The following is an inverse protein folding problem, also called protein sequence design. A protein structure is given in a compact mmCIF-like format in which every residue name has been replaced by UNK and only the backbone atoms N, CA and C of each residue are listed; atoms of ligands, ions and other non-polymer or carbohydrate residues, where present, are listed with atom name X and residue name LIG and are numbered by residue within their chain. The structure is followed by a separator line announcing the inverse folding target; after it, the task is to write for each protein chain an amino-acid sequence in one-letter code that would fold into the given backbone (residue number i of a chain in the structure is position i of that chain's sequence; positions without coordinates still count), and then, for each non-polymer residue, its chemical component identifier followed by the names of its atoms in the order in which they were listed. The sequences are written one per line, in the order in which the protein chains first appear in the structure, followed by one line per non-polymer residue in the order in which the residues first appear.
data_IF_598892375820
#
_entry.id   IF_598892375820
#
_cell.length_a   1.000
_cell.length_b   1.000
_cell.length_c   1.000
_cell.angle_alpha   90.00
_cell.angle_beta   90.00
_cell.angle_gamma   90.00
#
_symmetry.space_group_name_H-M   'P 1'
#
loop_
_entity.id
_entity.type
_entity.pdbx_description
1 polymer ?
#
# COMPACT_ATOMS: atom_id res chain seq x y z
N UNK A 1 16.62 -7.81 18.63
CA UNK A 1 16.27 -6.59 17.83
C UNK A 1 17.06 -5.73 16.95
N UNK A 2 17.67 -6.19 16.29
CA UNK A 2 18.43 -5.18 15.48
C UNK A 2 18.46 -3.99 15.04
N UNK A 3 19.18 -3.28 15.56
CA UNK A 3 18.87 -1.93 14.79
C UNK A 3 19.28 -1.27 13.21
N UNK A 4 18.27 -0.10 13.19
CA UNK A 4 18.06 -0.03 11.64
C UNK A 4 18.41 0.93 11.17
N UNK A 5 19.50 2.07 10.51
CA UNK A 5 19.39 3.06 9.96
C UNK A 5 18.16 3.46 8.76
N UNK A 6 18.02 4.58 8.59
CA UNK A 6 17.12 5.35 7.68
C UNK A 6 17.13 6.29 7.11
N UNK A 7 17.34 6.08 5.68
CA UNK A 7 17.69 7.20 4.80
C UNK A 7 16.02 7.77 4.10
N UNK A 8 16.19 9.16 3.99
CA UNK A 8 14.82 9.32 3.05
C UNK A 8 15.59 10.07 1.73
N UNK A 9 14.31 9.58 0.67
CA UNK A 9 15.69 10.20 -0.62
C UNK A 9 13.75 10.69 -1.17
N UNK A 10 13.75 12.06 -1.88
CA UNK A 10 12.46 12.14 -3.09
C UNK A 10 13.59 12.42 -4.71
N UNK A 11 12.12 11.62 -5.10
CA UNK A 11 12.31 11.60 -6.36
C UNK A 11 11.46 11.98 -7.53
N UNK A 12 10.85 11.92 -8.81
CA UNK A 12 9.95 11.55 -9.78
C UNK A 12 9.55 9.70 -10.30
N UNK A 13 8.89 9.79 -10.98
CA UNK A 13 8.09 8.23 -11.01
C UNK A 13 9.66 7.71 -11.63
N UNK A 14 9.74 8.48 -12.90
CA UNK A 14 10.86 7.93 -13.96
C UNK A 14 12.26 8.06 -13.32
N UNK A 15 12.53 8.61 -11.98
CA UNK A 15 13.92 8.04 -11.47
C UNK A 15 13.74 6.57 -10.82
N UNK A 16 12.24 7.03 -9.73
CA UNK A 16 12.05 5.74 -9.06
C UNK A 16 11.84 4.05 -9.92
N UNK A 17 10.94 4.79 -10.94
CA UNK A 17 11.13 3.18 -12.06
C UNK A 17 13.07 3.09 -12.33
N UNK A 18 13.68 4.12 -12.66
CA UNK A 18 15.20 3.86 -13.07
C UNK A 18 15.77 3.13 -11.80
N UNK A 19 15.50 2.90 -10.69
CA UNK A 19 15.71 2.22 -9.67
C UNK A 19 15.37 1.25 -9.21
N UNK A 20 14.18 1.13 -9.52
CA UNK A 20 13.40 -0.30 -8.93
C UNK A 20 13.75 -1.59 -9.44
N UNK A 21 14.53 -2.01 -10.23
CA UNK A 21 14.96 -2.85 -10.47
C UNK A 21 16.43 -3.28 -9.73
N UNK A 22 17.22 -2.16 -9.43
CA UNK A 22 18.43 -2.21 -8.49
C UNK A 22 17.67 -2.38 -7.34
N UNK A 23 16.49 -1.70 -6.58
CA UNK A 23 15.86 -2.26 -5.38
C UNK A 23 14.91 -3.31 -5.23
N UNK A 24 15.28 -4.64 -6.58
CA UNK A 24 15.05 -5.59 -6.45
C UNK A 24 15.35 -6.80 -5.75
N UNK A 25 16.82 -6.59 -5.77
CA UNK A 25 18.22 -7.50 -5.40
C UNK A 25 18.56 -6.88 -3.77
N UNK A 26 18.25 -5.81 -3.72
CA UNK A 26 19.19 -5.40 -2.35
C UNK A 26 18.76 -5.84 -0.87
N UNK A 27 19.47 -6.45 -0.02
CA UNK A 27 18.88 -6.42 1.28
C UNK A 27 18.67 -5.10 2.27
N UNK A 28 17.62 -4.24 1.63
CA UNK A 28 17.14 -3.35 2.13
C UNK A 28 15.03 -3.17 2.20
N UNK A 29 14.70 -2.81 3.61
CA UNK A 29 13.72 -2.59 3.32
C UNK A 29 13.01 -1.36 2.66
N UNK A 30 12.34 -1.19 1.94
CA UNK A 30 12.06 -0.68 1.22
C UNK A 30 10.42 0.20 1.95
N UNK A 31 10.33 1.07 1.90
CA UNK A 31 8.72 1.68 2.07
C UNK A 31 8.96 3.35 1.35
N UNK A 32 7.76 3.67 0.57
CA UNK A 32 7.36 4.63 -0.03
C UNK A 32 5.93 5.31 -0.30
N UNK A 33 6.09 6.16 -0.78
CA UNK A 33 4.45 7.35 -0.75
C UNK A 33 4.68 7.56 -2.41
N UNK A 34 3.76 7.36 -2.95
CA UNK A 34 3.33 7.84 -4.26
C UNK A 34 2.65 8.87 -4.61
N UNK A 35 2.22 10.38 -5.30
CA UNK A 35 1.91 11.32 -5.31
C UNK A 35 1.98 11.57 -6.94
N UNK A 36 1.07 10.65 -7.44
CA UNK A 36 0.94 11.00 -8.72
C UNK A 36 0.97 12.59 -9.28
N UNK A 37 -0.20 13.04 -9.41
CA UNK A 37 -0.11 14.60 -9.91
C UNK A 37 0.65 15.40 -9.34
N UNK A 38 1.40 15.30 -8.58
CA UNK A 38 2.88 16.21 -8.36
C UNK A 38 4.20 15.35 -9.14
N UNK A 39 4.19 14.10 -9.76
CA UNK A 39 5.01 13.43 -10.03
C UNK A 39 6.33 13.68 -9.10
N UNK A 40 6.01 12.99 -7.86
CA UNK A 40 6.70 12.82 -6.47
C UNK A 40 6.64 11.83 -6.16
N UNK A 41 7.81 10.61 -6.19
CA UNK A 41 8.01 9.53 -4.99
C UNK A 41 8.72 9.41 -3.68
N UNK A 42 8.21 9.57 -2.62
CA UNK A 42 8.70 9.63 -1.75
C UNK A 42 9.37 8.21 -0.73
N UNK A 43 10.94 8.02 -0.64
CA UNK A 43 11.37 6.42 -0.11
C UNK A 43 11.82 6.23 1.18
N UNK A 44 11.28 5.61 1.86
CA UNK A 44 12.00 5.29 3.51
C UNK A 44 12.87 4.01 3.05
N UNK A 45 14.41 4.06 3.19
CA UNK A 45 14.91 2.86 2.34
C UNK A 45 15.45 2.62 4.30
N UNK A 46 15.52 1.08 5.20
CA UNK A 46 15.87 0.91 6.01
C UNK A 46 17.23 -0.45 5.89
N UNK A 47 17.74 -0.40 6.52
CA UNK A 47 19.29 -0.71 5.92
C UNK A 47 19.36 -1.32 7.80
N UNK A 48 19.65 -3.06 7.85
CA UNK A 48 20.82 -2.89 9.25
C UNK A 48 21.65 -2.62 9.51
N UNK A 49 22.35 -2.09 10.49
CA UNK A 49 23.03 -1.26 10.91
C UNK A 49 23.45 -1.44 12.73
N UNK A 50 24.82 -2.47 12.73
CA UNK A 50 25.66 -2.63 13.86
C UNK A 50 25.73 -1.29 14.81
N UNK A 51 25.72 0.27 13.90
CA UNK A 51 26.12 1.02 14.37
C UNK A 51 25.34 2.09 15.14
N UNK A 52 23.41 1.74 14.60
CA UNK A 52 23.25 2.37 14.80
C UNK A 52 21.97 2.24 15.88
N UNK A 53 22.40 3.44 16.97
CA UNK A 53 21.84 3.64 18.09
C UNK A 53 20.63 3.33 18.12
N UNK A 54 19.54 2.63 19.26
CA UNK A 54 18.42 2.28 19.63
C UNK A 54 17.82 4.07 19.63
N UNK A 55 17.30 4.60 18.55
CA UNK A 55 16.24 5.95 19.09
C UNK A 55 15.43 5.50 19.59
N UNK A 56 15.19 6.52 20.49
CA UNK A 56 13.74 6.66 20.95
C UNK A 56 12.19 6.68 20.59
N UNK A 57 11.61 5.94 21.53
CA UNK A 57 10.17 5.29 20.65
C UNK A 57 9.62 6.71 20.01
N UNK A 58 9.55 7.86 20.97
CA UNK A 58 9.09 9.17 20.47
C UNK A 58 8.89 9.67 19.03
N UNK A 59 9.74 10.14 18.07
CA UNK A 59 10.03 10.66 16.97
C UNK A 59 9.39 9.64 16.31
N UNK A 60 9.57 8.39 16.21
CA UNK A 60 8.19 7.49 15.28
C UNK A 60 7.14 7.78 15.78
N UNK A 61 6.71 7.82 16.70
CA UNK A 61 5.13 7.67 17.21
C UNK A 61 4.79 9.26 16.95
N UNK A 62 5.33 10.20 16.22
CA UNK A 62 4.86 11.30 16.48
C UNK A 62 4.79 11.08 14.59
N UNK A 63 5.57 10.43 13.94
CA UNK A 63 5.54 10.37 12.61
C UNK A 63 4.18 9.29 12.14
N UNK A 64 4.30 8.15 12.59
CA UNK A 64 2.98 7.30 12.95
C UNK A 64 1.74 8.14 12.78
N UNK A 65 2.07 9.12 14.25
CA UNK A 65 0.62 9.75 14.13
C UNK A 65 0.06 10.71 13.36
N UNK A 66 1.09 11.48 12.84
CA UNK A 66 0.85 12.42 11.76
C UNK A 66 0.55 11.66 10.50
N UNK A 67 0.76 10.72 10.33
CA UNK A 67 0.28 9.88 9.28
C UNK A 67 -0.85 9.65 9.18
N UNK A 68 -1.10 8.81 9.94
CA UNK A 68 -2.64 8.30 10.53
C UNK A 68 -3.60 8.34 11.07
N UNK A 69 -3.36 9.76 11.96
CA UNK A 69 -4.33 10.70 12.73
C UNK A 69 -4.54 11.58 11.88
N UNK A 70 -3.51 12.66 11.91
CA UNK A 70 -3.64 14.42 11.72
C UNK A 70 -3.73 14.48 10.08
N UNK A 71 -3.40 13.61 9.14
CA UNK A 71 -3.45 13.73 7.96
C UNK A 71 -4.94 13.45 7.57
N UNK A 72 -5.14 12.10 8.13
CA UNK A 72 -6.59 11.70 7.03
C UNK A 72 -7.78 12.79 7.67
N UNK A 73 -7.72 13.54 9.08
CA UNK A 73 -8.40 14.83 9.81
C UNK A 73 -8.57 16.05 9.17
N UNK A 74 -7.65 16.16 8.56
CA UNK A 74 -7.01 17.26 7.61
C UNK A 74 -7.64 17.19 6.38
N UNK A 75 -7.30 16.12 5.72
CA UNK A 75 -7.52 15.74 4.26
C UNK A 75 -9.69 15.57 4.43
N UNK A 76 -10.10 15.08 5.05
CA UNK A 76 -11.31 15.14 5.74
C UNK A 76 -12.12 16.18 5.74
N UNK A 77 -11.70 17.26 6.19
CA UNK A 77 -11.67 18.54 6.50
C UNK A 77 -11.64 19.36 5.55
N UNK A 78 -10.76 19.47 4.76
CA UNK A 78 -10.55 19.85 2.86
C UNK A 78 -11.64 19.49 2.28
N UNK A 79 -11.79 18.00 2.32
CA UNK A 79 -12.87 17.64 1.74
C UNK A 79 -14.30 18.22 2.11
N UNK A 80 -14.32 18.37 2.98
CA UNK A 80 -15.95 19.09 2.94
C UNK A 80 -16.43 20.70 3.16
N UNK A 81 -14.70 21.04 3.16
CA UNK A 81 -15.08 22.73 3.40
C UNK A 81 -14.85 23.48 2.17
N UNK A 82 -13.74 22.31 1.34
CA UNK A 82 -13.62 22.97 -0.35
C UNK A 82 -14.00 22.71 -1.44
N UNK A 83 -15.49 22.93 -1.84
CA UNK A 83 -16.19 22.37 -2.31
C UNK A 83 -15.69 22.72 -4.22
N UNK A 84 -14.48 23.41 -4.48
CA UNK A 84 -14.38 23.58 -5.94
C UNK A 84 -12.50 22.42 -5.94
N UNK A 85 -12.74 21.53 -6.25
CA UNK A 85 -12.43 20.47 -6.69
C UNK A 85 -10.93 20.62 -6.94
N UNK A 86 -10.68 21.58 -8.12
CA UNK A 86 -9.06 22.17 -8.58
C UNK A 86 -8.56 22.61 -7.16
N UNK A 87 -8.94 23.73 -6.09
CA UNK A 87 -8.19 23.97 -4.84
C UNK A 87 -7.92 23.17 -3.82
N UNK A 88 -9.15 22.14 -4.03
CA UNK A 88 -9.47 21.33 -2.78
C UNK A 88 -7.69 20.32 -2.77
N UNK A 89 -7.72 19.95 -4.29
CA UNK A 89 -7.13 19.23 -4.78
C UNK A 89 -5.46 19.34 -4.93
N UNK A 90 -5.13 20.97 -4.95
CA UNK A 90 -3.72 21.73 -4.77
C UNK A 90 -3.93 21.81 -3.80
N UNK A 91 -4.89 21.53 -2.46
CA UNK A 91 -4.07 22.08 -1.16
C UNK A 91 -4.02 20.70 -0.44
N UNK A 92 -4.59 19.54 -1.11
CA UNK A 92 -4.20 18.45 -0.46
C UNK A 92 -2.56 18.19 -0.84
N UNK A 93 -2.49 18.63 -1.84
CA UNK A 93 -0.87 18.25 -2.42
C UNK A 93 0.02 18.65 -2.26
N UNK A 94 0.07 19.94 -1.59
CA UNK A 94 0.64 20.94 -1.35
C UNK A 94 1.12 20.35 0.40
N UNK A 95 0.18 20.04 1.11
CA UNK A 95 0.44 19.58 2.38
C UNK A 95 0.61 18.15 2.49
N UNK A 96 0.45 17.10 1.28
CA UNK A 96 1.19 15.88 1.24
C UNK A 96 2.67 16.09 1.12
N UNK A 97 2.97 17.53 0.25
CA UNK A 97 4.17 17.32 0.06
C UNK A 97 5.37 17.91 0.80
N UNK A 98 4.17 18.89 1.61
CA UNK A 98 5.12 19.58 2.80
C UNK A 98 4.94 18.01 4.58
N UNK A 99 4.17 17.76 4.66
CA UNK A 99 4.22 16.39 5.42
C UNK A 99 5.43 15.63 4.96
N UNK A 100 4.97 15.06 3.77
CA UNK A 100 6.16 13.75 3.71
C UNK A 100 7.67 14.44 3.15
N UNK A 101 7.97 15.97 2.82
CA UNK A 101 9.09 16.39 2.92
C UNK A 101 9.47 16.73 4.33
N UNK A 102 8.81 17.23 5.40
CA UNK A 102 9.27 17.12 6.72
C UNK A 102 9.12 15.91 7.75
N UNK A 103 8.65 14.69 7.86
CA UNK A 103 8.28 14.10 8.36
C UNK A 103 9.82 12.86 7.99
N UNK A 104 10.15 13.03 6.70
CA UNK A 104 11.20 12.02 5.95
C UNK A 104 12.54 13.11 6.15
N UNK A 105 12.85 14.11 6.11
CA UNK A 105 14.05 14.94 6.52
C UNK A 105 14.69 15.43 7.38
N UNK A 106 13.77 15.06 8.92
CA UNK A 106 14.16 15.93 9.98
C UNK A 106 14.14 14.68 11.57
N UNK A 107 13.42 14.05 11.44
CA UNK A 107 12.93 13.15 12.84
C UNK A 107 13.57 11.70 12.97
N UNK A 108 13.72 11.42 11.80
CA UNK A 108 14.63 9.96 12.03
C UNK A 108 15.08 9.30 11.29
N UNK A 109 16.52 9.30 12.05
CA UNK A 109 17.58 8.81 11.80
C UNK A 109 18.04 6.79 11.74
N UNK A 110 17.15 6.22 13.03
CA UNK A 110 17.19 5.11 13.20
C UNK A 110 16.19 4.56 14.07
N UNK A 111 15.68 3.24 13.84
CA UNK A 111 14.80 2.54 14.40
C UNK A 111 14.95 1.31 14.74
N UNK A 112 14.19 0.68 15.63
CA UNK A 112 13.93 -0.76 15.72
C UNK A 112 12.41 -1.92 15.22
N UNK A 113 12.97 -2.72 14.97
CA UNK A 113 11.96 -3.69 14.15
C UNK A 113 11.13 -3.70 14.49
N UNK A 114 10.09 -3.79 15.32
CA UNK A 114 9.03 -3.56 15.63
C UNK A 114 7.80 -4.08 14.76
N UNK A 115 6.95 -5.27 14.98
CA UNK A 115 5.71 -5.50 14.05
C UNK A 115 4.98 -4.91 14.12
N UNK A 116 5.33 -3.91 14.91
CA UNK A 116 3.89 -2.64 15.45
C UNK A 116 4.03 -1.84 13.98
N UNK A 117 4.50 -1.89 12.97
CA UNK A 117 3.81 -1.16 11.83
C UNK A 117 3.40 -1.42 10.57
N UNK A 118 2.76 -2.33 10.58
CA UNK A 118 1.18 -2.42 10.43
C UNK A 118 0.37 -1.78 11.14
N UNK A 119 0.28 -0.53 10.44
CA UNK A 119 -0.78 0.75 11.24
C UNK A 119 -1.87 -0.16 11.99
N UNK A 120 -1.61 0.71 13.34
CA UNK A 120 -2.48 0.10 14.44
C UNK A 120 -3.76 0.69 14.30
N UNK A 121 -4.84 0.39 13.35
CA UNK A 121 -5.88 0.90 13.39
C UNK A 121 -6.73 0.55 14.53
N UNK A 122 -6.52 0.88 15.91
CA UNK A 122 -7.29 0.28 17.42
C UNK A 122 -8.27 1.90 17.33
N UNK A 123 -9.01 1.12 17.55
CA UNK A 123 -10.96 1.83 17.60
C UNK A 123 -11.60 2.65 16.28
N UNK A 124 -12.22 1.52 16.17
CA UNK A 124 -13.30 1.87 15.49
C UNK A 124 -14.15 3.40 15.78
N UNK A 125 -13.86 4.22 15.31
CA UNK A 125 -14.63 5.63 15.76
C UNK A 125 -15.34 5.57 14.06
N UNK A 126 -16.62 5.58 13.82
CA UNK A 126 -17.69 5.42 12.56
C UNK A 126 -17.25 6.89 11.80
N UNK A 127 -16.59 7.90 12.62
CA UNK A 127 -16.03 9.13 11.84
C UNK A 127 -14.96 9.19 11.34
N UNK A 128 -13.61 8.00 11.19
CA UNK A 128 -12.75 8.15 10.84
C UNK A 128 -12.77 6.66 9.99
N UNK A 129 -13.49 6.44 9.05
CA UNK A 129 -12.99 5.14 8.21
C UNK A 129 -12.09 5.83 6.52
N UNK A 130 -11.22 4.86 7.26
CA UNK A 130 -10.08 4.89 5.97
C UNK A 130 -10.44 3.73 4.74
N UNK A 131 -10.71 4.08 3.47
CA UNK A 131 -10.68 3.35 2.30
C UNK A 131 -9.42 2.96 1.94
N UNK A 132 -9.22 1.47 2.01
CA UNK A 132 -8.31 1.53 1.10
C UNK A 132 -7.94 -0.03 0.07
N UNK A 133 -7.31 0.11 -0.52
CA UNK A 133 -6.84 -0.93 -1.45
C UNK A 133 -5.44 -1.94 -1.94
N UNK A 134 -5.55 -2.77 -1.61
CA UNK A 134 -3.75 -3.09 -1.67
C UNK A 134 -3.72 -4.72 -2.77
N UNK A 135 -2.61 -4.18 -3.68
CA UNK A 135 -2.15 -5.24 -4.58
C UNK A 135 -1.10 -5.21 -4.64
N UNK A 136 -0.68 -6.64 -4.81
CA UNK A 136 0.83 -6.70 -4.80
C UNK A 136 1.39 -7.32 -6.41
N UNK A 137 2.47 -6.77 -6.49
CA UNK A 137 3.32 -6.71 -8.11
C UNK A 137 4.41 -7.55 -8.05
N UNK A 138 4.70 -8.18 -8.76
CA UNK A 138 6.34 -8.70 -8.82
C UNK A 138 7.07 -7.68 -9.30
N UNK A 139 7.83 -7.47 -7.83
CA UNK A 139 9.50 -6.48 -7.96
C UNK A 139 10.10 -6.45 -9.76
N UNK A 140 9.86 -7.40 -9.98
CA UNK A 140 10.89 -7.72 -11.17
C UNK A 140 10.04 -6.50 -12.30
N UNK A 141 8.59 -6.30 -12.30
CA UNK A 141 7.97 -5.99 -13.35
C UNK A 141 7.57 -4.19 -12.51
N UNK A 142 8.05 -4.21 -11.05
CA UNK A 142 7.88 -2.92 -10.55
C UNK A 142 7.96 -1.58 -11.28
N UNK A 143 9.18 -1.43 -11.89
CA UNK A 143 9.44 -0.42 -13.11
C UNK A 143 8.49 -0.34 -13.69
N UNK A 144 7.73 -0.61 -14.41
CA UNK A 144 6.88 -0.46 -15.53
C UNK A 144 5.76 -0.30 -14.63
N UNK A 145 4.78 -0.96 -14.04
CA UNK A 145 3.78 -0.67 -12.96
C UNK A 145 3.74 0.27 -12.64
N UNK A 146 4.74 0.90 -11.96
CA UNK A 146 4.88 2.55 -11.22
C UNK A 146 4.74 3.21 -11.62
N UNK A 147 4.75 3.36 -13.16
CA UNK A 147 4.65 4.09 -14.43
C UNK A 147 3.52 4.31 -14.86
N UNK A 148 2.51 2.58 -15.05
CA UNK A 148 1.61 2.90 -15.80
C UNK A 148 0.73 3.13 -14.26
N UNK A 149 1.05 3.01 -13.13
CA UNK A 149 0.19 3.35 -11.78
C UNK A 149 -0.16 4.86 -11.53
N UNK A 150 0.83 5.93 -12.30
CA UNK A 150 0.70 7.16 -12.48
C UNK A 150 -0.47 7.70 -13.56
N UNK A 151 -0.43 7.31 -14.61
CA UNK A 151 -0.67 7.17 -15.73
C UNK A 151 -2.35 6.62 -15.73
N UNK A 152 -2.56 5.84 -14.84
CA UNK A 152 -3.78 5.27 -14.37
C UNK A 152 -4.37 6.59 -13.44
N UNK A 153 -3.86 6.72 -12.67
CA UNK A 153 -4.28 7.80 -11.48
C UNK A 153 -4.70 9.27 -11.93
N UNK A 154 -3.79 9.49 -13.68
CA UNK A 154 -4.40 10.48 -14.10
C UNK A 154 -5.41 10.53 -14.76
N UNK A 155 -5.47 9.25 -15.51
CA UNK A 155 -6.61 9.07 -16.60
C UNK A 155 -7.70 9.18 -15.84
N UNK A 156 -8.04 8.59 -14.80
CA UNK A 156 -9.03 8.48 -13.78
C UNK A 156 -9.46 9.85 -13.04
N UNK A 157 -8.64 10.69 -12.57
CA UNK A 157 -8.92 11.92 -12.39
C UNK A 157 -9.54 12.74 -13.64
N UNK A 158 -9.20 12.41 -14.97
CA UNK A 158 -9.43 13.24 -15.85
C UNK A 158 -11.11 12.69 -16.37
N UNK A 159 -11.18 11.35 -16.25
CA UNK A 159 -12.83 10.47 -16.57
C UNK A 159 -13.80 11.12 -15.80
N UNK A 160 -12.93 10.55 -14.10
CA UNK A 160 -14.32 10.82 -13.32
C UNK A 160 -14.18 12.02 -12.48
N UNK A 161 -13.78 12.71 -12.53
CA UNK A 161 -12.99 13.69 -11.40
C UNK A 161 -13.06 13.36 -10.29
N UNK A 162 -12.40 12.10 -9.83
CA UNK A 162 -12.49 11.36 -8.81
C UNK A 162 -10.85 11.27 -8.40
N UNK A 163 -9.95 11.40 -7.58
CA UNK A 163 -8.89 10.90 -6.66
C UNK A 163 -8.65 10.99 -5.61
N UNK A 164 -7.68 9.58 -5.07
CA UNK A 164 -7.47 9.07 -3.88
C UNK A 164 -7.06 10.74 -3.05
N UNK A 165 -7.63 10.97 -1.67
CA UNK A 165 -6.90 12.15 -1.28
C UNK A 165 -5.47 11.92 -0.36
N UNK A 166 -5.46 10.42 -0.16
CA UNK A 166 -4.14 10.10 0.40
C UNK A 166 -3.25 9.76 -0.39
N UNK A 167 -1.58 9.98 0.16
CA UNK A 167 -0.47 9.69 -0.34
C UNK A 167 -0.85 7.97 -0.50
N UNK A 168 -0.68 7.20 -2.03
CA UNK A 168 -0.71 6.10 -2.39
C UNK A 168 0.63 5.24 -1.50
N UNK A 169 0.26 4.23 -0.47
CA UNK A 169 1.57 3.77 0.01
C UNK A 169 1.69 2.57 -0.54
N UNK A 170 3.76 2.10 -0.46
CA UNK A 170 3.66 0.77 -1.11
C UNK A 170 5.01 0.19 -0.19
N UNK A 171 5.28 -0.99 -0.45
CA UNK A 171 6.76 -1.43 0.54
C UNK A 171 6.91 -2.86 -0.45
N UNK A 172 8.31 -2.92 -0.31
CA UNK A 172 8.64 -3.89 -1.09
C UNK A 172 8.70 -5.71 0.51
N UNK A 173 7.86 -6.79 -0.34
CA UNK A 173 8.02 -7.69 0.42
C UNK A 173 8.92 -8.78 0.15
N UNK A 174 9.32 -9.19 1.10
CA UNK A 174 10.21 -10.50 0.75
C UNK A 174 9.78 -11.82 0.26
N UNK A 175 10.65 -12.69 -0.79
CA UNK A 175 9.81 -13.67 -0.67
C UNK A 175 9.95 -14.54 0.88
N UNK A 176 8.41 -15.06 0.36
CA UNK A 176 8.15 -15.65 1.81
C UNK A 176 6.98 -16.82 1.34
N UNK A 177 7.63 -17.87 1.46
CA UNK A 177 7.40 -19.23 1.38
C UNK A 177 6.49 -20.27 2.43
N UNK A 178 6.39 -19.21 3.68
CA UNK A 178 5.85 -20.28 5.02
C UNK A 178 4.15 -20.66 5.08
N UNK A 179 3.59 -19.23 4.23
CA UNK A 179 2.28 -19.03 4.09
C UNK A 179 1.53 -19.83 2.63
N UNK A 180 1.68 -20.74 2.48
CA UNK A 180 0.70 -21.31 0.98
C UNK A 180 -0.10 -20.25 0.25
N UNK A 181 -0.48 -19.51 0.68
CA UNK A 181 -1.65 -18.38 -0.20
C UNK A 181 -0.54 -16.97 0.43
N UNK A 182 0.72 -16.92 0.29
CA UNK A 182 1.31 -15.56 0.28
C UNK A 182 1.61 -15.52 -0.97
N UNK A 183 1.12 -13.82 -0.79
CA UNK A 183 1.49 -13.37 -2.23
C UNK A 183 2.90 -13.35 -2.50
N UNK A 184 4.13 -13.20 -1.99
CA UNK A 184 5.13 -13.28 -2.10
C UNK A 184 6.43 -14.99 -2.05
N UNK A 185 4.87 -15.71 -2.28
CA UNK A 185 5.38 -17.21 -2.25
C UNK A 185 6.78 -17.16 -3.24
N UNK A 186 6.23 -17.15 -4.51
CA UNK A 186 7.40 -17.40 -5.29
C UNK A 186 8.26 -16.47 -6.05
N UNK A 187 8.31 -15.23 -5.38
CA UNK A 187 9.28 -14.27 -5.69
C UNK A 187 8.83 -12.57 -4.67
N UNK A 188 10.33 -12.06 -4.52
CA UNK A 188 9.70 -10.53 -3.79
C UNK A 188 8.77 -9.86 -4.52
N UNK A 189 8.25 -9.15 -3.92
CA UNK A 189 6.87 -8.34 -4.77
C UNK A 189 7.03 -7.12 -3.93
N UNK A 190 5.99 -6.80 -4.67
CA UNK A 190 5.77 -4.92 -4.04
C UNK A 190 4.59 -4.55 -3.83
N UNK A 191 4.11 -4.02 -2.80
CA UNK A 191 2.53 -4.04 -2.41
C UNK A 191 2.03 -2.82 -2.74
N UNK A 192 1.37 -1.88 -3.63
CA UNK A 192 0.35 -0.88 -3.30
C UNK A 192 -0.59 -1.04 -3.04
N UNK A 193 -0.87 0.17 -1.80
CA UNK A 193 -1.85 0.38 -1.22
C UNK A 193 -2.45 1.63 -1.54
N UNK A 194 -3.76 2.05 -2.42
CA UNK A 194 -4.77 2.94 -2.66
C UNK A 194 -5.21 3.51 -1.37
N UNK A 195 -4.93 4.47 -1.15
CA UNK A 195 -5.52 5.26 0.47
C UNK A 195 -7.03 6.54 0.22
N UNK A 196 -8.16 6.03 0.52
CA UNK A 196 -9.14 7.54 0.43
C UNK A 196 -9.58 7.88 1.90
N UNK A 197 -9.89 9.12 2.51
CA UNK A 197 -10.56 9.36 3.21
C UNK A 197 -12.36 9.96 2.61
N UNK A 198 -12.39 9.79 1.22
CA UNK A 198 -13.89 9.81 0.80
C UNK A 198 -14.19 8.61 0.17
N UNK A 199 -15.78 8.57 0.87
CA UNK A 199 -16.49 8.05 0.31
C UNK A 199 -16.91 7.57 -0.99
N UNK A 200 -17.42 9.06 -1.34
CA UNK A 200 -18.01 9.29 -2.47
C UNK A 200 -16.70 8.62 -3.84
N UNK A 201 -16.74 7.85 -4.74
CA UNK A 201 -15.96 7.45 -6.10
C UNK A 201 -15.10 6.62 -5.16
N UNK A 202 -15.27 6.05 -4.47
CA UNK A 202 -14.03 5.33 -3.81
C UNK A 202 -14.00 4.16 -4.66
N UNK A 203 -15.54 3.28 -4.39
CA UNK A 203 -15.38 2.36 -5.03
C UNK A 203 -15.57 2.03 -6.29
N UNK A 204 -16.38 3.06 -7.19
CA UNK A 204 -15.47 2.52 -8.62
C UNK A 204 -13.98 2.89 -8.77
N UNK A 205 -13.52 3.85 -8.16
CA UNK A 205 -11.99 3.71 -8.31
C UNK A 205 -10.89 2.58 -7.50
N UNK A 206 -11.73 1.76 -6.65
CA UNK A 206 -10.77 0.19 -5.68
C UNK A 206 -11.28 -0.62 -7.40
N UNK A 207 -12.62 -0.69 -7.56
CA UNK A 207 -12.81 -1.69 -9.10
C UNK A 207 -11.83 -1.11 -10.08
N UNK A 208 -11.53 -0.12 -10.78
CA UNK A 208 -10.91 0.40 -11.26
C UNK A 208 -9.87 -0.06 -11.47
N UNK A 209 -8.96 0.27 -9.56
CA UNK A 209 -7.21 -0.15 -9.56
C UNK A 209 -7.14 -1.92 -9.60
N UNK A 210 -8.23 -2.45 -9.27
CA UNK A 210 -8.58 -4.00 -9.50
C UNK A 210 -7.96 -4.41 -11.00
N UNK A 211 -8.74 -3.81 -11.86
CA UNK A 211 -8.53 -4.10 -12.91
C UNK A 211 -7.47 -3.55 -13.75
N UNK A 212 -7.17 -2.49 -12.79
CA UNK A 212 -5.41 -2.43 -13.62
C UNK A 212 -4.73 -3.04 -12.58
N UNK A 213 -5.08 -3.56 -11.30
CA UNK A 213 -3.69 -4.75 -10.82
C UNK A 213 -3.78 -5.88 -11.89
N UNK A 214 -5.10 -6.57 -12.14
CA UNK A 214 -5.09 -7.67 -12.29
C UNK A 214 -4.85 -7.68 -14.41
N UNK A 215 -4.50 -6.30 -14.55
CA UNK A 215 -3.71 -6.49 -16.16
C UNK A 215 -1.93 -6.32 -15.91
N UNK A 216 -1.57 -5.88 -14.98
CA UNK A 216 -0.10 -5.94 -14.43
C UNK A 216 0.29 -7.11 -13.72
N UNK A 217 -0.91 -8.15 -13.95
CA UNK A 217 -0.53 -9.48 -12.90
C UNK A 217 -0.22 -9.41 -11.85
N UNK A 218 -1.43 -8.37 -11.03
CA UNK A 218 -1.40 -7.74 -9.38
C UNK A 218 -2.26 -9.13 -8.66
N UNK A 219 -1.66 -9.25 -7.31
CA UNK A 219 -2.04 -10.57 -6.67
C UNK A 219 -2.98 -9.40 -5.45
N UNK A 220 -4.13 -10.17 -5.28
CA UNK A 220 -4.94 -9.48 -4.33
C UNK A 220 -4.68 -9.57 -3.18
N UNK A 221 -5.00 -8.70 -2.26
CA UNK A 221 -5.40 -9.30 -0.34
C UNK A 221 -6.93 -9.08 -0.61
N UNK A 222 -7.40 -10.87 -0.48
CA UNK A 222 -9.13 -10.82 -0.20
C UNK A 222 -9.51 -9.86 0.39
N UNK A 223 -9.20 -9.56 1.28
CA UNK A 223 -10.12 -8.92 2.39
C UNK A 223 -10.15 -7.16 2.32
N UNK A 224 -8.88 -6.92 1.49
CA UNK A 224 -8.25 -5.13 0.89
C UNK A 224 -8.67 -5.11 -0.35
N UNK A 225 -9.11 -5.85 -1.25
CA UNK A 225 -9.68 -5.74 -2.82
C UNK A 225 -10.99 -6.32 -2.99
N UNK A 226 -11.44 -5.32 -3.95
CA UNK A 226 -13.42 -5.07 -4.13
C UNK A 226 -12.89 -6.35 -5.53
N UNK A 227 -14.39 -6.57 -5.94
CA UNK A 227 -14.76 -7.07 -7.02
C UNK A 227 -13.80 -7.91 -7.88
N UNK A 228 -13.25 -9.16 -6.89
CA UNK A 228 -12.24 -9.91 -7.46
C UNK A 228 -13.22 -11.09 -8.48
N UNK A 229 -12.83 -11.41 -9.68
CA UNK A 229 -13.49 -12.33 -10.07
C UNK A 229 -13.31 -13.39 -9.49
N UNK A 230 -14.00 -14.76 -9.28
CA UNK A 230 -14.02 -15.82 -8.60
C UNK A 230 -13.21 -16.80 -9.16
N UNK A 231 -12.76 -16.86 -10.91
CA UNK A 231 -11.68 -17.71 -10.68
C UNK A 231 -9.61 -16.66 -10.88
N UNK A 232 -9.94 -15.82 -10.52
CA UNK A 232 -8.96 -14.83 -11.00
C UNK A 232 -7.91 -15.45 -9.97
N UNK A 233 -8.30 -16.01 -8.46
CA UNK A 233 -7.14 -16.50 -7.32
C UNK A 233 -6.64 -18.02 -7.89
N UNK A 234 -7.59 -18.64 -8.60
CA UNK A 234 -6.95 -19.97 -9.50
C UNK A 234 -6.05 -19.49 -10.16
N UNK A 235 -6.11 -18.65 -10.78
CA UNK A 235 -5.20 -17.76 -11.92
C UNK A 235 -3.90 -17.36 -11.59
N UNK A 236 -3.69 -17.10 -9.90
CA UNK A 236 -2.74 -16.37 -9.54
C UNK A 236 -2.09 -16.98 -8.78
N UNK A 237 -2.34 -17.62 -7.76
CA UNK A 237 -2.61 -18.72 -6.87
C UNK A 237 -1.96 -20.17 -7.45
N UNK A 238 -2.78 -20.46 -8.68
CA UNK A 238 -2.26 -21.72 -9.45
C UNK A 238 -2.57 -22.94 -8.29
N UNK A 239 -1.74 -24.50 -8.71
CA UNK A 239 -1.63 -25.68 -7.62
C UNK A 239 -1.50 -25.06 -5.83
N UNK A 240 -1.38 -24.20 -5.84
CA UNK A 240 -1.52 -23.62 -3.97
C UNK A 240 -3.14 -23.43 -3.72
N UNK A 241 -3.33 -22.94 -4.58
CA UNK A 241 -5.00 -22.46 -4.19
C UNK A 241 -5.55 -24.07 -3.88
N UNK A 242 -5.38 -25.09 -5.00
CA UNK A 242 -5.82 -26.57 -5.16
C UNK A 242 -5.70 -26.95 -3.89
N UNK A 243 -4.30 -27.47 -3.55
CA UNK A 243 -3.78 -28.09 -2.73
C UNK A 243 -4.21 -27.52 -1.05
N UNK A 244 -4.68 -25.67 -0.78
CA UNK A 244 -5.30 -25.67 -0.06
C UNK A 244 -6.72 -25.66 0.40
N UNK A 245 -7.49 -26.03 -0.98
CA UNK A 245 -8.60 -26.38 -0.66
C UNK A 245 -8.83 -27.92 -0.19
N UNK A 246 -8.03 -28.28 -0.70
CA UNK A 246 -8.08 -29.77 -0.13
C UNK A 246 -7.89 -30.42 1.14
N UNK A 247 -6.69 -29.04 1.59
CA UNK A 247 -6.23 -29.40 2.94
C UNK A 247 -7.65 -28.65 3.74
N UNK A 248 -8.03 -27.65 3.95
CA UNK A 248 -9.04 -27.05 4.54
C UNK A 248 -10.21 -28.10 4.18
N UNK A 249 -10.72 -29.13 3.06
CA UNK A 249 -11.71 -29.53 3.29
C UNK A 249 -11.60 -30.81 4.61
N UNK A 250 -10.43 -31.53 4.20
CA UNK A 250 -10.02 -32.35 4.91
C UNK A 250 -9.85 -31.87 6.59
N UNK A 251 -10.07 -30.78 7.32
CA UNK A 251 -10.07 -30.48 8.66
C UNK A 251 -11.22 -29.68 8.84
N UNK A 252 -11.84 -29.11 7.92
CA UNK A 252 -13.35 -28.33 7.72
C UNK A 252 -14.33 -29.15 7.17
N UNK A 253 -14.75 -30.28 6.96
CA UNK A 253 -15.56 -30.90 5.66
C UNK A 253 -16.80 -30.39 5.80
N UNK A 254 -17.49 -29.88 6.98
CA UNK A 254 -18.70 -29.55 7.13
C UNK A 254 -18.42 -27.11 6.76
N UNK A 255 -17.82 -27.22 6.64
CA UNK A 255 -17.38 -25.75 6.08
C UNK A 255 -17.45 -24.69 6.95
N UNK A 256 -17.46 -25.03 8.18
CA UNK A 256 -17.71 -24.19 9.52
C UNK A 256 -16.57 -23.16 9.94
N UNK A 257 -15.86 -22.82 9.20
CA UNK A 257 -14.79 -21.48 8.78
C UNK A 257 -14.91 -20.88 7.90
N UNK A 258 -16.35 -21.45 6.63
CA UNK A 258 -16.48 -20.41 5.61
C UNK A 258 -17.47 -19.52 5.60
N UNK A 259 -17.29 -18.48 5.36
CA UNK A 259 -18.36 -17.67 4.94
C UNK A 259 -18.79 -17.27 3.73
N UNK A 260 -19.79 -16.49 3.57
CA UNK A 260 -20.40 -16.81 1.70
C UNK A 260 -19.44 -15.78 1.04
N UNK A 261 -18.05 -14.85 1.33
CA UNK A 261 -16.92 -14.57 1.08
C UNK A 261 -15.66 -15.41 0.81
N UNK A 262 -15.71 -16.08 1.79
CA UNK A 262 -14.59 -17.12 1.83
C UNK A 262 -14.17 -18.02 0.74
N UNK A 263 -16.23 -18.62 0.86
CA UNK A 263 -16.48 -19.39 0.05
C UNK A 263 -16.79 -19.17 -1.22
N UNK A 264 -16.66 -18.27 -1.70
CA UNK A 264 -16.38 -17.98 -3.06
C UNK A 264 -15.03 -18.20 -3.47
N UNK A 265 -14.11 -18.19 -3.33
CA UNK A 265 -12.69 -18.58 -3.48
C UNK A 265 -12.13 -19.92 -3.00
N UNK A 266 -12.22 -20.62 -2.12
CA UNK A 266 -12.28 -21.54 -1.65
C UNK A 266 -12.78 -23.02 -1.26
N UNK A 267 -13.75 -22.61 -1.97
CA UNK A 267 -15.02 -23.67 -1.74
C UNK A 267 -14.54 -24.66 -2.74
#
# INVERSE_FOLDING_TARGET
MKPFAVTHRRCSFDQFAGVAEKLRNVDVGLKFYLLPFRDRVYLDLRRYSRAARSTHRIPWKIKDWGESTVLPKVFKSINRIVPVAGLRYRLIDDISQVTQGLVNNRLVSSGSNSTAQLSSTRKHDASNSLYYSTWFFPAADFAIVVQAYRDFCLRIHESSHYRCDMPTVGFRVGRDTSAMLSPSFDEPMVALRAISTQAQGWENFAIDFGDFARHWGGVPIFNQTRDIPADYPQQVFGSRLTFFRKIRRQFDPENRMMNPFLSQYFL
#
